data_IF_179456272485
#
_entry.id   IF_179456272485
#
_cell.length_a   1.000
_cell.length_b   1.000
_cell.length_c   1.000
_cell.angle_alpha   90.00
_cell.angle_beta   90.00
_cell.angle_gamma   90.00
#
_symmetry.space_group_name_H-M   'P 1'
#
loop_
_entity.id
_entity.type
_entity.pdbx_description
1 polymer ?
#
# COMPACT_ATOMS: atom_id res chain seq x y z
N UNK A 1 -15.61 -22.49 -22.59
CA UNK A 1 -16.16 -21.78 -21.41
C UNK A 1 -15.66 -20.76 -21.33
N UNK A 2 -16.61 -19.34 -21.99
CA UNK A 2 -16.47 -17.92 -21.99
C UNK A 2 -15.57 -17.00 -20.83
N UNK A 3 -14.15 -17.10 -21.30
CA UNK A 3 -13.55 -16.11 -20.11
C UNK A 3 -14.24 -14.62 -19.67
N UNK A 4 -14.78 -14.69 -18.39
CA UNK A 4 -15.38 -13.77 -18.49
C UNK A 4 -14.52 -12.57 -18.35
N UNK A 5 -14.64 -11.77 -19.09
CA UNK A 5 -13.51 -10.37 -18.88
C UNK A 5 -14.10 -9.72 -17.27
N UNK A 6 -12.69 -9.79 -17.14
CA UNK A 6 -12.84 -8.84 -15.22
C UNK A 6 -13.69 -7.53 -15.38
N UNK A 7 -15.11 -7.65 -15.53
CA UNK A 7 -16.32 -6.67 -15.62
C UNK A 7 -15.44 -6.31 -14.07
N UNK A 8 -14.76 -4.84 -14.25
CA UNK A 8 -14.66 -4.26 -13.29
C UNK A 8 -15.81 -3.52 -12.92
N UNK A 9 -16.17 -4.53 -11.59
CA UNK A 9 -17.84 -4.36 -10.89
C UNK A 9 -17.57 -3.04 -9.94
N UNK A 10 -19.25 -2.37 -9.64
CA UNK A 10 -19.03 -1.41 -9.03
C UNK A 10 -18.30 -1.20 -7.64
N UNK A 11 -17.66 -1.77 -6.88
CA UNK A 11 -16.16 -1.88 -5.85
C UNK A 11 -15.10 -1.83 -6.59
N UNK A 12 -14.69 -2.08 -7.98
CA UNK A 12 -13.48 -2.07 -7.96
C UNK A 12 -13.18 -1.25 -8.47
N UNK A 13 -14.49 -0.32 -9.93
CA UNK A 13 -14.28 1.04 -10.21
C UNK A 13 -14.26 2.03 -9.29
N UNK A 14 -14.65 2.07 -8.07
CA UNK A 14 -14.63 2.97 -7.09
C UNK A 14 -13.11 3.05 -6.13
N UNK A 15 -12.43 1.45 -6.25
CA UNK A 15 -11.58 1.53 -5.68
C UNK A 15 -10.23 2.09 -6.68
N UNK A 16 -9.92 1.76 -8.20
CA UNK A 16 -9.53 2.39 -9.08
C UNK A 16 -9.61 4.13 -9.20
N UNK A 17 -11.06 4.73 -8.96
CA UNK A 17 -11.53 6.00 -8.90
C UNK A 17 -10.04 6.67 -7.68
N UNK A 18 -10.39 5.92 -6.87
CA UNK A 18 -9.85 6.24 -5.29
C UNK A 18 -8.53 6.46 -5.38
N UNK A 19 -7.91 5.32 -5.80
CA UNK A 19 -6.23 5.12 -5.69
C UNK A 19 -5.77 6.19 -6.62
N UNK A 20 -6.57 6.49 -8.00
CA UNK A 20 -6.08 7.83 -9.08
C UNK A 20 -6.23 8.97 -8.46
N UNK A 21 -7.52 9.28 -7.73
CA UNK A 21 -7.56 10.56 -7.26
C UNK A 21 -6.51 10.72 -5.61
N UNK A 22 -5.78 9.78 -5.35
CA UNK A 22 -5.36 9.97 -4.14
C UNK A 22 -3.87 9.96 -4.43
N UNK A 23 -3.22 9.09 -6.35
CA UNK A 23 -2.08 9.48 -6.70
C UNK A 23 -1.20 8.18 -5.87
N UNK A 24 -2.18 6.96 -5.26
CA UNK A 24 -1.12 6.09 -5.19
C UNK A 24 -0.65 5.37 -5.56
N UNK A 25 0.47 4.89 -5.30
CA UNK A 25 1.00 3.84 -6.29
C UNK A 25 1.28 2.46 -5.12
N UNK A 26 0.81 2.71 -3.93
CA UNK A 26 0.92 1.25 -2.91
C UNK A 26 -0.30 1.11 -2.23
N UNK A 27 -1.20 0.42 -2.13
CA UNK A 27 -2.20 0.32 -1.29
C UNK A 27 -1.83 -0.89 -0.21
N UNK A 28 -2.36 -0.58 0.88
CA UNK A 28 -2.28 -1.34 2.28
C UNK A 28 -3.76 -1.76 2.43
N UNK A 29 -3.75 -2.99 3.20
CA UNK A 29 -5.11 -3.66 3.72
C UNK A 29 -5.36 -2.26 4.75
N UNK A 30 -7.01 -1.63 5.17
CA UNK A 30 -7.54 -1.13 5.90
C UNK A 30 -7.31 0.46 5.34
N UNK A 31 -6.93 0.62 4.70
CA UNK A 31 -6.42 2.25 3.85
C UNK A 31 -7.96 2.95 3.13
N UNK A 32 -9.12 1.32 2.69
CA UNK A 32 -10.05 1.79 1.72
C UNK A 32 -11.14 1.87 2.80
N UNK A 33 -11.21 1.16 3.59
CA UNK A 33 -12.04 0.92 5.27
C UNK A 33 -12.92 2.32 5.32
N UNK A 34 -12.15 3.38 5.74
CA UNK A 34 -12.79 4.76 6.23
C UNK A 34 -12.70 5.33 4.83
N UNK A 35 -12.50 5.23 3.81
CA UNK A 35 -13.16 6.05 2.20
C UNK A 35 -14.13 5.22 1.54
N UNK A 36 -14.24 3.98 1.31
CA UNK A 36 -15.52 3.61 0.53
C UNK A 36 -16.07 2.68 1.67
N UNK A 37 -17.21 2.86 2.03
CA UNK A 37 -18.07 1.79 3.15
C UNK A 37 -18.36 0.64 2.75
N UNK A 38 -16.85 -0.26 2.87
CA UNK A 38 -16.49 -1.29 2.85
C UNK A 38 -15.82 -2.09 4.41
N UNK A 39 -16.22 -3.27 4.39
CA UNK A 39 -15.30 -4.04 5.96
C UNK A 39 -14.12 -4.20 5.36
N UNK A 40 -12.73 -4.52 6.53
CA UNK A 40 -11.77 -5.51 5.82
C UNK A 40 -11.80 -6.09 5.32
N UNK A 41 -12.74 -7.26 5.35
CA UNK A 41 -12.90 -8.45 4.75
C UNK A 41 -13.35 -8.56 3.44
N UNK A 42 -14.31 -7.39 2.93
CA UNK A 42 -14.52 -7.29 1.68
C UNK A 42 -13.06 -6.64 1.00
N UNK A 43 -12.73 -5.42 1.72
CA UNK A 43 -11.11 -4.55 1.19
C UNK A 43 -10.48 -5.90 0.55
N UNK A 44 -10.21 -7.29 1.65
CA UNK A 44 -9.48 -8.17 1.78
C UNK A 44 -9.40 -9.00 0.19
N UNK A 45 -10.79 -9.31 0.09
CA UNK A 45 -11.27 -10.34 -1.00
C UNK A 45 -10.95 -9.56 -2.37
N UNK A 46 -11.56 -8.19 -2.85
CA UNK A 46 -11.39 -7.19 -3.39
C UNK A 46 -9.71 -7.42 -4.02
N UNK A 47 -8.95 -6.82 -2.70
CA UNK A 47 -7.66 -7.07 -2.90
C UNK A 47 -6.90 -8.20 -4.00
N UNK A 48 -7.48 -9.64 -3.32
CA UNK A 48 -7.02 -10.53 -3.53
C UNK A 48 -7.55 -11.14 -5.02
N UNK A 49 -8.80 -10.84 -5.51
CA UNK A 49 -9.69 -10.95 -6.54
C UNK A 49 -8.52 -9.92 -7.66
N UNK A 50 -8.32 -9.08 -7.84
CA UNK A 50 -7.80 -7.84 -8.19
C UNK A 50 -6.10 -8.57 -8.20
N UNK A 51 -5.24 -9.06 -7.55
CA UNK A 51 -4.20 -9.88 -7.43
C UNK A 51 -4.29 -10.58 -8.44
N UNK A 52 -4.88 -11.74 -8.35
CA UNK A 52 -4.90 -12.39 -8.98
C UNK A 52 -5.49 -12.77 -10.26
N UNK A 53 -6.30 -11.58 -10.74
CA UNK A 53 -6.69 -11.27 -11.93
C UNK A 53 -5.03 -10.43 -12.58
N UNK A 54 -4.82 -9.69 -12.13
CA UNK A 54 -3.34 -9.52 -12.82
C UNK A 54 -3.37 -8.13 -13.06
N UNK A 55 -4.26 -7.36 -12.53
CA UNK A 55 -4.93 -5.72 -12.05
C UNK A 55 -3.94 -4.69 -11.74
N UNK A 56 -3.82 -5.78 -10.39
CA UNK A 56 -2.77 -5.19 -9.53
C UNK A 56 -1.44 -6.27 -9.08
N UNK A 57 -0.56 -5.54 -8.61
CA UNK A 57 0.59 -6.78 -8.13
C UNK A 57 0.50 -6.96 -7.02
N UNK A 58 0.29 -8.14 -6.14
CA UNK A 58 1.25 -8.68 -4.79
C UNK A 58 2.31 -8.70 -4.29
N UNK A 59 2.75 -7.20 -3.49
CA UNK A 59 4.54 -7.28 -3.00
C UNK A 59 4.61 -7.76 -2.22
N UNK A 60 3.86 -7.62 -0.80
CA UNK A 60 3.87 -8.72 0.51
C UNK A 60 2.29 -8.97 0.96
N UNK A 61 2.24 -9.69 2.29
CA UNK A 61 1.38 -10.11 2.43
C UNK A 61 0.38 -8.60 3.07
N UNK A 62 -0.76 -8.22 2.81
CA UNK A 62 -1.44 -7.15 3.14
C UNK A 62 -1.02 -5.68 2.01
N UNK A 63 0.27 -5.93 1.25
CA UNK A 63 0.59 -4.55 0.10
C UNK A 63 0.85 -4.49 -0.91
N UNK A 64 -0.09 -4.12 -1.67
CA UNK A 64 -0.20 -4.22 -3.25
C UNK A 64 0.07 -3.21 -3.67
N UNK A 65 1.04 -3.12 -5.18
CA UNK A 65 1.39 -2.46 -6.20
C UNK A 65 0.18 -2.13 -6.87
N UNK A 66 -0.61 -0.81 -7.25
CA UNK A 66 -1.55 -0.82 -7.58
C UNK A 66 -0.94 0.11 -9.55
N UNK A 67 -1.61 0.37 -10.44
CA UNK A 67 -1.30 1.22 -11.51
C UNK A 67 -2.16 2.66 -11.98
N UNK A 68 -0.79 3.45 -12.11
CA UNK A 68 -0.85 4.60 -11.87
C UNK A 68 -2.14 5.19 -12.69
N UNK A 69 -2.29 4.26 -13.74
CA UNK A 69 -3.99 4.69 -14.41
C UNK A 69 -4.53 2.88 -14.90
N UNK A 70 -5.45 2.96 -15.18
CA UNK A 70 -6.33 2.05 -15.42
C UNK A 70 -5.48 1.39 -17.18
N UNK A 71 -5.13 0.26 -16.85
CA UNK A 71 -4.08 -0.22 -17.86
C UNK A 71 -5.27 -0.74 -19.31
N UNK A 72 -4.84 -0.32 -20.71
CA UNK A 72 -5.48 -0.64 -21.21
C UNK A 72 -4.87 -2.25 -21.88
N UNK A 73 -6.30 -3.14 -22.01
CA UNK A 73 -6.27 -4.15 -21.59
C UNK A 73 -6.04 -5.20 -20.92
N UNK A 74 -6.42 -4.36 -19.59
CA UNK A 74 -7.08 -5.04 -18.02
C UNK A 74 -5.75 -6.19 -17.29
N UNK A 75 -4.69 -5.90 -17.62
CA UNK A 75 -3.43 -6.66 -16.70
C UNK A 75 -2.90 -5.27 -16.82
N UNK A 76 -2.19 -5.07 -15.32
CA UNK A 76 -0.92 -4.41 -14.81
C UNK A 76 0.04 -5.28 -14.83
N UNK A 77 1.23 -4.80 -16.12
CA UNK A 77 2.32 -5.63 -15.92
C UNK A 77 3.86 -4.60 -15.89
N UNK A 78 3.91 -3.67 -14.40
CA UNK A 78 4.88 -3.17 -14.61
C UNK A 78 6.50 -4.15 -14.56
N UNK A 79 7.25 -3.58 -15.00
CA UNK A 79 8.76 -3.96 -15.27
C UNK A 79 9.35 -5.01 -13.70
N UNK A 80 10.34 -5.57 -13.96
CA UNK A 80 10.93 -6.00 -13.13
C UNK A 80 11.42 -5.22 -11.82
N UNK A 81 12.31 -4.66 -12.57
CA UNK A 81 12.92 -3.23 -11.55
C UNK A 81 11.89 -2.43 -10.69
N UNK A 82 11.24 -2.08 -11.48
CA UNK A 82 9.97 -1.51 -10.40
C UNK A 82 9.34 -2.03 -9.59
N UNK A 83 8.79 -2.94 -9.66
CA UNK A 83 8.59 -4.09 -8.62
C UNK A 83 9.37 -4.05 -7.48
N UNK A 84 10.62 -4.31 -7.77
CA UNK A 84 11.91 -4.37 -6.74
C UNK A 84 11.86 -3.55 -5.98
N UNK A 85 11.73 -1.80 -6.92
CA UNK A 85 11.76 -0.50 -5.85
C UNK A 85 10.89 -0.61 -5.34
N UNK A 86 9.41 -0.62 -6.15
CA UNK A 86 8.28 -0.29 -4.68
C UNK A 86 8.13 -1.56 -3.91
N UNK A 87 9.09 -2.78 -4.20
CA UNK A 87 9.32 -3.89 -2.57
C UNK A 87 9.71 -3.02 -1.78
N UNK A 88 11.00 -3.01 -1.93
CA UNK A 88 12.06 -1.55 -0.96
C UNK A 88 11.51 -0.82 -0.82
N UNK A 89 10.54 0.37 -1.42
CA UNK A 89 9.75 1.40 -0.50
C UNK A 89 8.71 0.69 0.42
N UNK A 90 8.42 -0.08 -0.05
CA UNK A 90 6.91 -0.66 0.58
C UNK A 90 7.27 -1.49 1.78
N UNK A 91 8.69 -1.99 1.73
CA UNK A 91 9.10 -2.65 3.23
C UNK A 91 9.67 -1.36 3.85
N UNK A 92 10.38 -0.34 3.89
CA UNK A 92 11.22 0.42 3.93
C UNK A 92 10.32 1.27 5.00
N UNK A 93 9.21 1.52 4.82
CA UNK A 93 8.16 2.05 5.78
C UNK A 93 8.20 1.40 7.26
N UNK A 94 8.48 0.36 7.14
CA UNK A 94 8.52 -0.37 8.50
C UNK A 94 9.99 0.04 9.22
N UNK A 95 10.66 -0.16 8.71
CA UNK A 95 12.29 0.53 8.59
C UNK A 95 12.36 2.12 9.06
N UNK A 96 11.40 3.20 8.70
CA UNK A 96 11.10 4.56 8.57
C UNK A 96 10.01 4.58 10.14
N UNK A 97 9.29 3.89 10.36
CA UNK A 97 8.61 3.99 11.36
C UNK A 97 9.98 3.76 12.62
N UNK A 98 10.76 2.41 12.43
CA UNK A 98 11.83 2.24 13.44
C UNK A 98 12.40 3.39 13.95
N UNK A 99 12.72 3.95 12.89
CA UNK A 99 14.07 5.26 12.89
C UNK A 99 13.16 6.45 13.22
N UNK A 100 12.19 6.33 13.06
CA UNK A 100 11.42 7.62 13.56
C UNK A 100 10.63 7.26 15.00
N UNK A 101 10.53 6.32 15.60
CA UNK A 101 10.63 5.62 17.06
C UNK A 101 12.28 5.32 17.22
N UNK A 102 13.26 5.49 17.05
CA UNK A 102 14.63 5.72 17.85
C UNK A 102 14.53 7.07 17.65
N UNK A 103 14.59 7.87 16.20
CA UNK A 103 14.90 9.18 16.72
C UNK A 103 13.82 9.86 17.93
N UNK A 104 12.48 9.65 17.85
CA UNK A 104 12.02 9.87 19.30
C UNK A 104 12.45 9.84 20.59
N UNK A 105 12.55 8.32 20.76
CA UNK A 105 13.08 7.72 21.60
C UNK A 105 14.64 8.43 22.43
N UNK A 106 15.84 9.02 21.65
CA UNK A 106 16.58 9.90 21.20
C UNK A 106 16.31 11.30 21.49
N UNK A 107 14.98 11.68 20.91
CA UNK A 107 14.77 12.94 21.64
C UNK A 107 14.23 12.86 22.98
N UNK A 108 13.87 12.24 23.73
CA UNK A 108 13.67 12.03 25.12
C UNK A 108 14.34 11.78 26.02
N UNK A 109 15.31 11.25 25.24
CA UNK A 109 16.38 10.60 26.18
C UNK A 109 17.61 11.70 26.36
N UNK A 110 17.66 12.60 25.50
CA UNK A 110 18.40 14.26 25.21
C UNK A 110 18.39 14.86 26.48
N UNK A 111 17.40 15.16 27.44
CA UNK A 111 16.80 15.95 28.17
C UNK A 111 17.46 15.59 29.65
N UNK A 112 18.04 14.36 29.65
CA UNK A 112 18.30 13.63 31.33
C UNK A 112 19.88 13.83 31.79
N UNK A 113 20.46 14.35 30.87
CA UNK A 113 21.99 14.34 31.26
C UNK A 113 22.24 15.94 31.27
N UNK A 114 21.99 16.96 32.11
CA UNK A 114 22.26 18.14 32.01
C UNK A 114 23.87 18.07 32.64
N UNK A 115 25.21 18.63 32.42
CA UNK A 115 26.51 18.99 33.02
C UNK A 115 26.19 19.60 34.37
N UNK A 116 25.18 19.78 34.93
CA UNK A 116 24.93 20.27 36.10
C UNK A 116 24.66 19.19 36.97
N UNK A 117 24.72 17.84 36.58
CA UNK A 117 24.61 16.61 37.72
C UNK A 117 25.89 15.83 37.91
N UNK A 118 26.78 16.41 37.59
CA UNK A 118 28.44 16.00 37.55
C UNK A 118 29.16 16.81 38.60
N UNK A 119 28.45 17.84 39.11
CA UNK A 119 29.38 18.83 39.62
C UNK A 119 28.72 19.02 41.41
#
# INVERSE_FOLDING_TARGET
MKRARPELGNLSSRFFAYVQLKKKDIVRIGELSPVSSITISQERDLLRRLAGSGWIVRLKRGVYFVPPRIPAGGKYSPGTALILQKLMEGVDVSTERKRQLDRQLESQLKPVLRPSDFL
#
